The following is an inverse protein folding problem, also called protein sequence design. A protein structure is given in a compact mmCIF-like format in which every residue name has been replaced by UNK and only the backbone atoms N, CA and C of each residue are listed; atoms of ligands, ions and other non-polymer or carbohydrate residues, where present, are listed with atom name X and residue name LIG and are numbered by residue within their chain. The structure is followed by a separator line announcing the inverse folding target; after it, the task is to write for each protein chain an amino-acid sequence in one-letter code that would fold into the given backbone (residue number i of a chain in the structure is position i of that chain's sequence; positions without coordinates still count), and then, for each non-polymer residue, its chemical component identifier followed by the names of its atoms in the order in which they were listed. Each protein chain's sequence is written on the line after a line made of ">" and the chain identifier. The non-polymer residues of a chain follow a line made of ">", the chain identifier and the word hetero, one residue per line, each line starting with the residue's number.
data_IF_146317445937
#
_entry.id   IF_146317445937
#
_cell.length_a   1.000
_cell.length_b   1.000
_cell.length_c   1.000
_cell.angle_alpha   90.00
_cell.angle_beta   90.00
_cell.angle_gamma   90.00
#
_symmetry.space_group_name_H-M   'P 1'
#
loop_
_entity.id
_entity.type
_entity.pdbx_description
1 polymer ?
#
# COMPACT_ATOMS: atom_id res chain seq x y z
N UNK A 1 -8.05 -12.64 5.87
CA UNK A 1 -6.16 -12.82 5.04
C UNK A 1 -5.24 -13.32 5.91
N UNK A 2 -4.90 -14.24 5.57
CA UNK A 2 -3.22 -14.46 7.04
C UNK A 2 -2.05 -13.73 6.84
N UNK A 3 -1.77 -12.81 7.76
CA UNK A 3 -0.42 -12.23 8.05
C UNK A 3 0.84 -12.86 7.75
N UNK A 4 0.24 -14.22 7.90
CA UNK A 4 1.98 -14.76 7.55
C UNK A 4 2.28 -15.03 6.07
N UNK A 5 1.61 -14.79 5.51
CA UNK A 5 1.76 -14.76 4.12
C UNK A 5 2.06 -13.65 3.58
N UNK A 6 2.30 -12.09 4.30
CA UNK A 6 2.82 -11.13 3.90
C UNK A 6 4.25 -10.68 4.20
N UNK A 7 5.43 -10.07 3.89
CA UNK A 7 6.69 -9.95 3.88
C UNK A 7 6.31 -9.07 5.30
N UNK A 8 7.83 -8.75 6.28
CA UNK A 8 7.80 -7.99 6.95
C UNK A 8 7.70 -6.87 7.00
N UNK A 9 7.87 -6.25 5.57
CA UNK A 9 7.60 -4.82 5.17
C UNK A 9 6.29 -4.33 4.67
N UNK A 10 5.91 -5.52 4.57
CA UNK A 10 4.47 -5.34 4.22
C UNK A 10 3.30 -5.53 4.98
N UNK A 11 3.92 -6.10 6.28
CA UNK A 11 3.17 -6.21 7.54
C UNK A 11 2.81 -4.81 8.54
N UNK A 12 4.56 -4.52 8.19
CA UNK A 12 4.85 -3.15 8.84
C UNK A 12 3.69 -1.99 8.33
N UNK A 13 3.65 -1.92 6.80
CA UNK A 13 2.90 -1.20 6.01
C UNK A 13 1.55 -1.07 6.78
N UNK A 14 1.01 -2.13 6.42
CA UNK A 14 -0.44 -2.24 7.16
C UNK A 14 -0.56 -2.15 8.15
N UNK A 15 0.41 -1.76 9.33
CA UNK A 15 0.05 -1.87 10.92
C UNK A 15 0.08 -0.04 10.51
N UNK A 16 1.62 0.44 10.05
CA UNK A 16 1.23 2.06 9.95
C UNK A 16 -0.25 2.46 9.58
N UNK A 17 -0.97 1.96 8.15
CA UNK A 17 -1.74 2.22 7.90
C UNK A 17 -3.18 2.35 9.08
N UNK A 18 -3.04 1.52 9.92
CA UNK A 18 -3.99 1.27 10.74
C UNK A 18 -3.85 2.62 12.15
N UNK A 19 -3.08 2.29 12.22
CA UNK A 19 -2.25 3.68 13.02
C UNK A 19 -2.72 5.05 12.63
N UNK A 20 -2.87 5.77 11.34
CA UNK A 20 -3.31 6.55 10.55
C UNK A 20 -4.67 6.43 10.65
N UNK A 21 -5.14 5.68 10.58
CA UNK A 21 -7.06 5.73 10.59
C UNK A 21 -7.37 5.71 11.85
N UNK A 22 -6.08 4.87 12.99
CA UNK A 22 -6.56 5.54 14.29
C UNK A 22 -6.25 6.84 14.42
N UNK A 23 -5.22 7.35 13.80
CA UNK A 23 -4.81 9.18 14.54
C UNK A 23 -5.94 10.15 13.92
N UNK A 24 -6.46 9.92 12.43
CA UNK A 24 -7.46 10.25 11.97
C UNK A 24 -9.20 9.70 12.16
N UNK A 25 -9.32 9.53 13.50
CA UNK A 25 -10.85 9.33 13.60
C UNK A 25 -11.51 7.85 12.29
N UNK A 26 -11.16 7.51 11.72
CA UNK A 26 -11.42 6.25 10.86
C UNK A 26 -12.00 5.36 11.62
N UNK A 27 -12.86 4.59 11.35
CA UNK A 27 -12.99 3.39 11.49
C UNK A 27 -12.86 2.32 11.05
N UNK A 28 -12.52 2.37 9.63
CA UNK A 28 -11.74 1.50 8.69
C UNK A 28 -10.24 1.85 8.06
N UNK A 29 -9.62 1.02 7.88
CA UNK A 29 -8.67 1.04 6.89
C UNK A 29 -8.68 1.25 5.42
N UNK A 30 -8.37 2.22 4.77
CA UNK A 30 -8.43 2.28 3.24
C UNK A 30 -7.39 2.24 2.32
N UNK A 31 -7.49 2.49 1.54
CA UNK A 31 -6.39 2.28 0.48
C UNK A 31 -5.42 3.72 0.36
N UNK A 32 -6.39 4.86 1.21
CA UNK A 32 -5.41 6.44 1.00
C UNK A 32 -4.47 6.11 2.18
N UNK A 33 -5.03 5.04 3.47
CA UNK A 33 -3.76 5.36 4.33
C UNK A 33 -2.54 4.17 4.06
N UNK A 34 -2.89 3.11 3.36
CA UNK A 34 -2.01 2.69 3.08
C UNK A 34 -0.69 2.91 2.04
N UNK A 35 -1.52 3.61 1.03
CA UNK A 35 -0.43 4.30 -0.02
C UNK A 35 0.36 5.54 0.85
N UNK A 36 -0.35 6.38 1.74
CA UNK A 36 0.18 6.60 2.97
C UNK A 36 1.78 6.49 3.72
N UNK A 37 1.34 5.33 3.99
CA UNK A 37 2.25 4.28 4.36
C UNK A 37 3.43 3.89 4.13
N UNK A 38 2.76 3.33 2.74
CA UNK A 38 3.79 2.94 1.95
C UNK A 38 4.48 3.63 1.27
N UNK A 39 4.45 4.99 1.11
CA UNK A 39 5.13 5.93 0.51
C UNK A 39 5.90 6.55 1.37
N UNK A 40 5.64 6.66 2.96
CA UNK A 40 6.58 7.26 4.06
C UNK A 40 7.87 5.90 4.99
N UNK A 41 7.33 4.80 4.12
CA UNK A 41 8.25 3.41 4.93
C UNK A 41 9.88 4.01 4.69
N UNK A 42 10.75 3.92 6.08
CA UNK A 42 12.01 4.60 5.57
C UNK A 42 12.92 3.29 5.34
N UNK A 43 13.77 3.56 3.96
CA UNK A 43 14.62 2.56 3.37
C UNK A 43 13.56 1.55 2.35
N UNK A 44 12.15 1.82 2.29
CA UNK A 44 11.10 1.04 1.81
C UNK A 44 11.40 1.21 0.44
N UNK A 45 11.01 -0.02 -0.24
CA UNK A 45 11.04 -0.21 -1.57
C UNK A 45 9.99 0.74 -2.37
N UNK A 46 9.04 0.94 -2.15
CA UNK A 46 7.89 2.18 -2.41
C UNK A 46 8.64 3.22 -2.82
N UNK A 47 9.26 3.95 -1.38
CA UNK A 47 9.41 5.58 -2.13
C UNK A 47 10.53 5.44 -2.81
N UNK A 48 11.79 3.89 -3.25
CA UNK A 48 12.36 4.18 -4.19
C UNK A 48 11.81 3.95 -5.29
N UNK A 49 10.73 3.03 -5.38
CA UNK A 49 9.98 3.17 -7.03
C UNK A 49 9.64 4.39 -7.28
N UNK A 50 8.43 5.28 -6.91
CA UNK A 50 8.02 6.45 -6.95
C UNK A 50 8.88 7.25 -7.46
N UNK A 51 10.71 7.41 -6.51
CA UNK A 51 11.47 7.74 -6.90
C UNK A 51 12.02 7.88 -8.23
N UNK A 52 12.25 6.34 -9.01
CA UNK A 52 12.31 6.41 -10.21
C UNK A 52 11.63 6.26 -10.78
N UNK A 53 9.93 6.63 -10.88
CA UNK A 53 8.95 6.60 -11.53
C UNK A 53 9.21 8.48 -11.71
N UNK A 54 9.91 9.04 -11.22
CA UNK A 54 9.88 10.84 -11.24
C UNK A 54 8.75 11.24 -10.54
N UNK A 55 8.37 10.43 -9.29
CA UNK A 55 7.37 11.47 -8.13
C UNK A 55 7.82 11.42 -6.89
N UNK A 56 8.01 12.29 -6.40
CA UNK A 56 8.73 12.75 -5.00
C UNK A 56 7.49 11.75 -3.89
N UNK A 57 8.32 10.82 -3.26
CA UNK A 57 7.54 9.96 -2.08
C UNK A 57 6.86 10.90 -1.37
N UNK A 58 7.35 11.72 -0.50
CA UNK A 58 7.23 12.64 0.01
C UNK A 58 5.59 13.60 -0.42
N UNK A 59 5.76 14.36 -1.51
CA UNK A 59 4.73 14.80 -2.02
C UNK A 59 3.53 13.64 -2.24
N UNK A 60 4.23 12.39 -2.81
CA UNK A 60 2.45 11.67 -2.77
C UNK A 60 2.11 11.17 -1.24
N UNK A 61 2.74 11.26 -0.44
CA UNK A 61 2.57 10.68 0.61
C UNK A 61 1.80 11.73 1.90
N UNK A 62 1.58 13.07 0.94
CA UNK A 62 1.02 14.31 1.79
C UNK A 62 -0.26 14.14 0.93
N UNK A 63 0.10 13.96 -0.62
CA UNK A 63 -1.75 14.12 -1.12
C UNK A 63 -2.26 12.78 -0.41
N UNK A 64 -1.85 11.55 -0.41
CA UNK A 64 -2.97 10.55 0.05
C UNK A 64 -3.21 11.18 1.94
N UNK A 65 -2.55 11.55 2.48
CA UNK A 65 -2.81 12.11 3.90
C UNK A 65 -4.43 13.00 3.49
N UNK A 66 -3.92 13.91 2.41
CA UNK A 66 -4.92 14.86 2.25
C UNK A 66 -6.92 13.89 1.89
N UNK A 67 -6.45 12.94 0.54
CA UNK A 67 -7.37 12.27 0.51
C UNK A 67 -7.79 11.51 2.16
N UNK A 68 -7.33 11.28 2.96
CA UNK A 68 -7.78 10.45 4.49
C UNK A 68 -8.17 11.80 5.39
N UNK A 69 -7.88 13.25 4.90
CA UNK A 69 -8.76 14.16 5.44
C UNK A 69 -10.15 14.44 5.44
N UNK A 70 -10.30 13.51 4.15
CA UNK A 70 -11.42 13.65 3.18
C UNK A 70 -12.42 12.55 3.62
N UNK A 71 -12.14 11.26 4.24
CA UNK A 71 -12.67 10.24 4.82
C UNK A 71 -13.37 10.74 6.14
N UNK A 72 -14.64 10.24 6.27
CA UNK A 72 -15.76 10.14 7.09
C UNK A 72 -15.04 9.97 8.76
N UNK A 73 -14.97 10.51 9.40
CA UNK A 73 -14.88 10.77 10.79
C UNK A 73 -15.62 9.94 11.91
N UNK A 74 -15.10 9.46 12.85
CA UNK A 74 -16.21 8.05 13.62
C UNK A 74 -15.81 9.03 14.59
N UNK A 75 -16.34 9.80 15.81
CA UNK A 75 -16.56 10.68 16.96
C UNK A 75 -17.41 10.11 17.68
N UNK A 76 -17.15 10.18 19.31
CA UNK A 76 -17.99 9.74 20.11
C UNK A 76 -17.39 9.01 21.28
N UNK A 77 -18.26 8.54 21.89
CA UNK A 77 -18.11 7.54 23.43
C UNK A 77 -17.75 5.90 22.49
N UNK A 78 -18.83 5.78 21.79
CA UNK A 78 -18.77 3.96 21.22
C UNK A 78 -17.22 3.89 21.21
N UNK A 79 -16.36 4.79 20.34
CA UNK A 79 -15.69 4.55 19.18
C UNK A 79 -14.13 3.03 20.31
N UNK A 80 -14.38 2.52 19.64
CA UNK A 80 -13.40 1.52 19.92
C UNK A 80 -11.83 1.54 18.63
N UNK A 81 -11.00 2.49 19.31
CA UNK A 81 -9.74 1.87 18.56
C UNK A 81 -9.05 1.03 18.38
N UNK A 82 -9.08 -0.04 18.85
CA UNK A 82 -8.75 -1.67 18.95
C UNK A 82 -9.80 -2.60 17.87
N UNK A 83 -11.07 -1.41 17.30
CA UNK A 83 -12.08 -2.09 16.89
C UNK A 83 -11.91 -1.82 15.21
N UNK A 84 -10.83 -1.60 14.44
CA UNK A 84 -10.50 -1.17 13.23
C UNK A 84 -10.85 -2.16 12.30
N UNK A 85 -11.25 -1.76 11.10
CA UNK A 85 -11.98 -3.03 10.39
C UNK A 85 -11.08 -2.60 8.93
N UNK A 86 -10.61 -3.63 7.82
CA UNK A 86 -10.09 -3.14 6.85
C UNK A 86 -11.26 -2.97 5.84
N UNK A 87 -11.22 -1.92 5.07
CA UNK A 87 -12.08 -1.29 4.29
C UNK A 87 -12.61 -2.20 2.74
N UNK A 88 -14.07 -2.00 2.22
CA UNK A 88 -14.06 -2.94 1.14
C UNK A 88 -13.36 -2.95 -0.08
N UNK A 89 -12.57 -1.77 -0.19
CA UNK A 89 -12.14 -1.53 -1.38
C UNK A 89 -10.25 -1.67 -0.99
N UNK A 90 -9.95 -2.31 0.13
CA UNK A 90 -8.54 -2.04 0.51
C UNK A 90 -8.53 -3.80 0.22
N UNK A 91 -9.46 -3.91 0.76
CA UNK A 91 -9.83 -5.90 0.82
C UNK A 91 -9.70 -6.29 -0.54
N UNK A 92 -10.47 -5.98 -1.64
CA UNK A 92 -10.56 -5.74 -2.92
C UNK A 92 -8.90 -5.95 -3.36
N UNK A 93 -8.22 -4.68 -2.99
CA UNK A 93 -6.80 -5.02 -3.46
C UNK A 93 -6.08 -6.13 -2.94
N UNK A 94 -5.77 -5.77 -1.80
CA UNK A 94 -4.96 -7.16 -0.77
C UNK A 94 -5.07 -8.56 -1.27
N UNK A 95 -6.88 -8.96 -1.68
CA UNK A 95 -6.79 -10.08 -2.96
C UNK A 95 -5.90 -9.86 -3.76
N UNK A 96 -6.05 -9.10 -4.41
CA UNK A 96 -5.66 -8.67 -5.86
C UNK A 96 -4.09 -8.66 -5.92
N UNK A 97 -3.37 -8.06 -4.79
CA UNK A 97 -2.35 -8.44 -4.42
C UNK A 97 -1.75 -9.91 -4.14
N UNK A 98 -2.58 -10.92 -3.58
CA UNK A 98 -1.83 -12.38 -3.58
C UNK A 98 -2.00 -13.14 -4.88
N UNK A 99 -3.03 -12.88 -5.71
CA UNK A 99 -3.62 -12.88 -7.07
C UNK A 99 -1.92 -12.77 -7.73
N UNK A 100 -1.85 -11.80 -7.33
CA UNK A 100 -0.53 -10.95 -8.00
C UNK A 100 0.85 -11.70 -7.69
N UNK A 101 0.96 -11.89 -6.55
CA UNK A 101 2.07 -12.80 -6.02
C UNK A 101 2.10 -14.23 -6.41
N UNK A 102 0.76 -14.71 -6.63
CA UNK A 102 0.84 -16.32 -7.06
C UNK A 102 1.28 -15.88 -8.94
N UNK A 103 0.76 -15.28 -9.62
CA UNK A 103 1.08 -14.74 -10.92
C UNK A 103 2.71 -15.10 -11.19
N UNK A 104 3.35 -14.61 -10.14
CA UNK A 104 4.65 -13.89 -10.32
C UNK A 104 5.52 -15.16 -9.69
N UNK A 105 4.84 -16.20 -9.16
CA UNK A 105 5.50 -16.98 -8.56
C UNK A 105 6.48 -16.75 -7.29
N UNK A 106 5.94 -15.81 -6.74
CA UNK A 106 6.49 -15.25 -5.09
C UNK A 106 5.62 -16.22 -3.87
N UNK A 107 6.09 -16.27 -3.56
CA UNK A 107 5.62 -16.89 -1.72
C UNK A 107 4.91 -16.31 -1.31
N UNK A 108 5.34 -14.68 -0.86
CA UNK A 108 4.83 -14.22 0.33
C UNK A 108 4.61 -13.00 -0.74
N UNK A 109 3.49 -12.43 -0.10
CA UNK A 109 2.90 -11.00 -0.47
C UNK A 109 3.57 -10.09 -0.20
N UNK A 110 4.35 -8.74 -0.71
CA UNK A 110 5.63 -8.08 -0.47
C UNK A 110 5.04 -6.35 -1.03
N UNK A 111 5.55 -5.70 -0.67
CA UNK A 111 4.55 -4.11 -0.69
C UNK A 111 4.47 -4.20 -2.18
N UNK A 112 5.43 -4.52 -2.74
CA UNK A 112 5.06 -4.32 -3.98
C UNK A 112 3.59 -5.06 -5.10
N UNK A 113 3.87 -5.94 -4.49
CA UNK A 113 2.02 -6.84 -4.71
C UNK A 113 0.82 -6.05 -4.01
N UNK A 114 1.09 -5.74 -3.19
CA UNK A 114 0.10 -4.64 -2.20
C UNK A 114 0.11 -3.25 -3.54
N UNK A 115 1.29 -2.81 -3.58
CA UNK A 115 0.68 -1.48 -4.59
C UNK A 115 0.33 -1.53 -5.92
N UNK A 116 0.36 -2.43 -6.34
CA UNK A 116 0.15 -3.31 -7.50
C UNK A 116 -1.41 -3.67 -7.37
N UNK A 117 -1.61 -4.39 -6.54
CA UNK A 117 -3.31 -4.42 -5.71
C UNK A 117 -4.41 -3.59 -5.94
N UNK A 118 -3.75 -2.08 -5.15
CA UNK A 118 -4.35 -0.83 -5.45
C UNK A 118 -4.08 0.00 -6.97
N UNK A 119 -3.19 -0.36 -7.28
CA UNK A 119 -3.66 -0.06 -8.99
C UNK A 119 -4.55 -0.95 -9.80
N UNK A 120 -4.45 -2.14 -9.47
CA UNK A 120 -5.19 -2.46 -10.35
C UNK A 120 -6.75 -2.59 -9.69
N UNK A 121 -6.96 -2.60 -8.65
CA UNK A 121 -8.91 -2.39 -7.78
C UNK A 121 -8.85 -1.25 -7.05
N UNK A 122 -8.51 0.04 -7.69
CA UNK A 122 -8.55 1.48 -7.10
C UNK A 122 -9.74 1.54 -6.54
N UNK A 123 -9.65 2.37 -5.34
CA UNK A 123 -11.08 3.41 -5.12
C UNK A 123 -10.77 4.45 -5.96
N UNK A 124 -12.22 5.19 -5.45
CA UNK A 124 -12.17 6.60 -5.94
C UNK A 124 -10.94 7.27 -5.95
N UNK A 125 -10.29 7.59 -4.48
CA UNK A 125 -9.34 8.21 -3.72
C UNK A 125 -7.93 7.64 -4.64
N UNK A 126 -7.54 6.84 -4.33
CA UNK A 126 -6.64 6.34 -5.00
C UNK A 126 -6.45 6.32 -6.45
N UNK A 127 -7.73 5.97 -7.37
CA UNK A 127 -7.50 6.31 -8.92
C UNK A 127 -7.40 7.81 -8.97
N UNK A 128 -7.55 8.40 -8.42
CA UNK A 128 -7.88 10.31 -8.64
C UNK A 128 -6.09 10.21 -7.96
N UNK A 129 -5.37 9.69 -6.95
CA UNK A 129 -3.72 9.89 -6.69
C UNK A 129 -3.03 9.08 -7.91
N UNK A 130 -3.35 8.29 -8.31
CA UNK A 130 -2.59 8.05 -9.40
C UNK A 130 -3.11 8.58 -10.48
N UNK A 131 -3.64 8.98 -10.75
CA UNK A 131 -3.69 10.14 -11.84
C UNK A 131 -3.05 11.10 -11.92
N UNK A 132 -2.95 11.92 -10.89
CA UNK A 132 -2.52 12.84 -10.30
C UNK A 132 -0.93 13.33 -10.57
N UNK A 133 -0.50 12.12 -9.96
CA UNK A 133 0.79 11.77 -10.41
C UNK A 133 1.17 11.05 -11.52
N UNK A 134 0.64 10.46 -12.40
CA UNK A 134 0.48 9.63 -13.65
C UNK A 134 1.18 8.25 -12.94
N UNK A 135 0.74 7.74 -12.39
CA UNK A 135 0.86 6.36 -12.05
C UNK A 135 0.53 5.08 -12.74
N UNK A 136 0.98 4.58 -13.41
CA UNK A 136 -0.15 3.65 -14.45
C UNK A 136 1.06 1.99 -14.01
N UNK A 137 -0.11 1.03 -14.07
CA UNK A 137 0.58 -0.21 -13.96
C UNK A 137 1.54 -0.66 -14.59
N UNK A 138 1.81 -0.17 -15.81
CA UNK A 138 3.03 -0.48 -16.98
C UNK A 138 3.98 -0.20 -16.55
N UNK A 139 3.97 1.29 -16.11
CA UNK A 139 4.90 2.70 -15.40
C UNK A 139 5.55 1.29 -14.49
N UNK A 140 4.71 1.31 -13.49
CA UNK A 140 5.07 0.13 -12.42
C UNK A 140 5.80 -0.47 -12.39
N UNK A 141 5.36 -1.44 -13.49
CA UNK A 141 6.07 -2.54 -13.54
C UNK A 141 7.42 -2.88 -14.16
N UNK A 142 7.06 -1.05 -15.24
CA UNK A 142 8.79 -1.36 -16.00
C UNK A 142 9.20 -1.51 -14.85
N UNK A 143 9.56 -0.26 -13.56
CA UNK A 143 10.29 0.52 -12.70
C UNK A 143 10.68 -0.95 -11.90
N UNK A 144 9.40 -1.59 -11.50
CA UNK A 144 10.18 -3.16 -10.51
C UNK A 144 10.45 -3.65 -11.49
N UNK A 145 10.81 -4.13 -12.52
CA UNK A 145 11.44 -5.25 -13.48
C UNK A 145 12.89 -4.80 -13.38
N UNK A 146 13.11 -3.25 -13.35
CA UNK A 146 14.51 -2.55 -13.22
C UNK A 146 15.06 -2.98 -12.07
N UNK A 147 14.45 -2.78 -11.15
CA UNK A 147 15.11 -2.84 -9.42
C UNK A 147 15.06 -4.26 -8.93
N UNK A 148 14.31 -4.90 -9.43
CA UNK A 148 13.76 -6.65 -8.80
C UNK A 148 15.04 -7.54 -10.37
N UNK A 149 14.72 -7.53 -11.06
CA UNK A 149 15.49 -7.94 -12.20
C UNK A 149 14.81 -9.64 -12.27
N UNK A 150 15.19 -10.25 -11.77
CA UNK A 150 14.97 -11.91 -11.71
C UNK A 150 15.06 -12.07 -10.50
N UNK A 151 15.06 -11.66 -9.42
CA UNK A 151 14.75 -11.86 -8.36
C UNK A 151 13.06 -12.66 -7.57
N UNK A 152 12.75 -13.27 -6.83
CA UNK A 152 12.03 -13.95 -6.71
C UNK A 152 11.73 -13.64 -5.21
N UNK A 153 10.12 -13.20 -4.55
CA UNK A 153 9.89 -13.14 -2.94
C UNK A 153 10.06 -14.52 -2.43
N UNK A 154 10.86 -14.82 -2.20
CA UNK A 154 11.45 -16.42 -1.02
C UNK A 154 11.45 -16.61 0.51
N UNK A 155 11.65 -15.27 1.05
CA UNK A 155 11.37 -15.16 2.21
C UNK A 155 10.68 -13.86 2.43
N UNK A 156 10.23 -13.58 3.89
CA UNK A 156 9.78 -12.98 4.33
C UNK A 156 10.38 -11.46 4.60
N UNK A 157 11.74 -10.86 3.99
CA UNK A 157 12.31 -9.75 3.95
C UNK A 157 12.95 -9.70 2.72
N UNK A 158 12.70 -10.06 1.96
CA UNK A 158 12.90 -9.64 0.44
C UNK A 158 13.58 -8.04 -0.08
N UNK A 159 12.94 -7.53 0.15
CA UNK A 159 13.07 -6.01 -0.13
C UNK A 159 14.36 -5.35 0.15
N UNK A 160 14.73 -6.24 1.15
CA UNK A 160 15.96 -5.83 1.55
C UNK A 160 17.27 -5.84 0.57
N UNK A 161 16.75 -6.83 -0.09
CA UNK A 161 18.39 -7.59 -1.16
C UNK A 161 17.94 -7.03 -2.38
N UNK A 162 16.70 -5.96 -2.67
CA UNK A 162 16.82 -5.52 -4.36
C UNK A 162 16.34 -4.48 -4.37
#
# INVERSE_FOLDING_TARGET
>A
MDMNQFTQKAREALQAAQRIAVEYSNNTVEQEHLLAALAQQQDGLIPQMLTNMGTDPNAFAQAALQKVEALPRVTGSGRDPNQIYIGTDLDRALNAAEAQAKQMKDEYISVEHVFLGILQRPGKGAAELFKAFSITTEKFMQTLSSVRGNQRVTSDNPEDTY
#
